data_IF_875458996935
#
_entry.id   IF_875458996935
#
_cell.length_a   1.000
_cell.length_b   1.000
_cell.length_c   1.000
_cell.angle_alpha   90.00
_cell.angle_beta   90.00
_cell.angle_gamma   90.00
#
_symmetry.space_group_name_H-M   'P 1'
#
loop_
_entity.id
_entity.type
_entity.pdbx_description
1 polymer ?
#
# COMPACT_ATOMS: atom_id res chain seq x y z
N UNK A 1 9.40 -5.32 -29.20
CA UNK A 1 9.72 -5.73 -27.78
C UNK A 1 10.05 -7.49 -27.62
N UNK A 2 11.13 -7.52 -26.90
CA UNK A 2 11.34 -9.62 -26.95
C UNK A 2 10.79 -9.65 -25.71
N UNK A 3 10.25 -11.08 -25.51
CA UNK A 3 9.48 -11.53 -24.27
C UNK A 3 10.50 -12.80 -24.13
N UNK A 4 11.01 -12.74 -23.43
CA UNK A 4 11.44 -14.78 -22.75
C UNK A 4 10.61 -14.86 -22.05
N UNK A 5 9.84 -16.09 -22.50
CA UNK A 5 9.02 -16.96 -22.42
C UNK A 5 9.76 -18.14 -21.46
N UNK A 6 9.52 -18.75 -20.12
CA UNK A 6 9.99 -19.45 -19.37
C UNK A 6 9.53 -20.60 -18.72
N UNK A 7 9.86 -21.35 -18.45
CA UNK A 7 9.56 -22.23 -17.08
C UNK A 7 10.97 -22.88 -16.71
N UNK A 8 10.43 -23.86 -15.30
CA UNK A 8 11.31 -24.02 -14.74
C UNK A 8 10.52 -25.41 -13.75
N UNK A 9 11.53 -26.49 -14.18
CA UNK A 9 11.86 -27.73 -13.17
C UNK A 9 12.57 -27.34 -12.01
N UNK A 10 11.91 -28.18 -10.63
CA UNK A 10 13.07 -27.87 -9.57
C UNK A 10 12.98 -29.40 -8.04
N UNK A 11 14.01 -28.84 -7.35
CA UNK A 11 13.61 -30.44 -6.17
C UNK A 11 12.61 -29.63 -5.28
N UNK A 12 11.97 -28.48 -5.50
CA UNK A 12 11.10 -28.39 -4.77
C UNK A 12 10.20 -27.08 -4.40
N UNK A 13 9.39 -26.64 -3.63
CA UNK A 13 8.47 -25.56 -4.02
C UNK A 13 8.75 -24.30 -3.55
N UNK A 14 10.04 -24.02 -2.75
CA UNK A 14 10.77 -22.77 -2.03
C UNK A 14 11.71 -22.81 -3.06
N UNK A 15 11.82 -21.09 -3.39
CA UNK A 15 12.87 -20.97 -4.11
C UNK A 15 14.18 -20.60 -3.64
N UNK A 16 14.29 -20.48 -2.27
CA UNK A 16 14.89 -20.06 -1.28
C UNK A 16 16.13 -20.75 -0.60
N UNK A 17 15.33 -22.07 -0.55
CA UNK A 17 15.68 -23.58 -0.39
C UNK A 17 15.80 -24.41 -1.51
N UNK A 18 15.45 -24.69 -2.68
CA UNK A 18 15.37 -25.30 -3.37
C UNK A 18 16.27 -25.17 -4.74
N UNK A 19 16.45 -25.98 -5.85
CA UNK A 19 17.60 -25.85 -6.70
C UNK A 19 16.96 -26.36 -7.96
N UNK A 20 17.26 -25.87 -9.41
CA UNK A 20 16.56 -25.98 -10.41
C UNK A 20 17.49 -27.44 -11.27
N UNK A 21 16.71 -28.02 -11.74
CA UNK A 21 16.78 -29.17 -12.81
C UNK A 21 16.61 -29.54 -14.27
N UNK A 22 15.83 -28.18 -14.69
CA UNK A 22 15.58 -28.11 -15.80
C UNK A 22 15.05 -26.66 -15.91
N UNK A 23 15.37 -26.24 -17.16
CA UNK A 23 15.16 -25.12 -17.69
C UNK A 23 14.68 -24.86 -19.16
N UNK A 24 13.85 -24.33 -19.37
CA UNK A 24 12.91 -23.89 -20.90
C UNK A 24 12.68 -22.75 -20.83
N UNK A 25 13.40 -21.75 -22.04
CA UNK A 25 13.49 -20.60 -22.24
C UNK A 25 12.88 -20.63 -23.69
N UNK A 26 11.90 -19.42 -24.62
CA UNK A 26 11.25 -18.90 -25.52
C UNK A 26 11.47 -17.20 -25.70
N UNK A 27 12.41 -17.12 -26.32
CA UNK A 27 12.15 -15.88 -27.02
C UNK A 27 11.33 -15.36 -28.40
N UNK A 28 10.61 -14.47 -27.64
CA UNK A 28 9.57 -14.49 -28.95
C UNK A 28 9.30 -12.82 -29.29
N UNK A 29 9.00 -12.37 -30.42
CA UNK A 29 9.40 -10.90 -30.63
C UNK A 29 7.72 -9.98 -30.69
N UNK A 30 7.09 -10.75 -30.09
CA UNK A 30 5.31 -10.42 -30.05
C UNK A 30 4.80 -11.05 -31.64
N UNK A 31 5.25 -11.71 -32.52
CA UNK A 31 4.49 -12.56 -33.78
C UNK A 31 4.79 -14.04 -33.58
N UNK A 32 6.66 -14.05 -33.24
CA UNK A 32 7.10 -15.63 -33.37
C UNK A 32 7.59 -15.92 -32.08
N UNK A 33 8.21 -16.94 -32.36
CA UNK A 33 9.47 -17.57 -31.67
C UNK A 33 10.26 -17.17 -32.74
N UNK A 34 11.58 -16.54 -32.00
CA UNK A 34 12.75 -16.12 -32.75
C UNK A 34 13.88 -16.34 -32.09
N UNK A 35 14.13 -17.21 -30.94
CA UNK A 35 15.19 -18.67 -30.14
C UNK A 35 14.22 -19.10 -29.47
N UNK A 36 15.03 -20.15 -28.71
CA UNK A 36 15.11 -21.21 -27.59
C UNK A 36 16.00 -21.92 -27.59
N UNK A 37 15.83 -21.77 -25.89
CA UNK A 37 16.85 -22.70 -25.39
C UNK A 37 16.60 -23.80 -24.24
N UNK A 38 16.71 -25.19 -23.95
CA UNK A 38 16.34 -26.10 -23.28
C UNK A 38 17.37 -26.90 -22.73
N UNK A 39 17.74 -26.77 -21.02
CA UNK A 39 18.97 -27.75 -20.95
C UNK A 39 17.94 -28.29 -19.42
N UNK A 40 18.45 -29.99 -19.31
CA UNK A 40 18.26 -30.11 -17.77
C UNK A 40 19.73 -29.37 -16.85
N UNK A 41 19.56 -29.32 -15.38
CA UNK A 41 19.95 -28.93 -14.83
C UNK A 41 20.67 -30.14 -13.98
N UNK A 42 22.08 -30.06 -13.45
CA UNK A 42 22.63 -30.78 -12.26
C UNK A 42 22.43 -29.97 -10.91
N UNK A 43 21.24 -30.66 -9.93
CA UNK A 43 20.88 -28.98 -8.81
C UNK A 43 21.95 -29.25 -7.85
N UNK A 44 22.89 -30.54 -7.54
CA UNK A 44 24.12 -30.68 -6.86
C UNK A 44 23.09 -30.70 -5.79
N UNK A 45 22.27 -31.61 -5.88
CA UNK A 45 22.17 -32.22 -4.26
C UNK A 45 20.67 -33.48 -5.00
N UNK A 46 20.18 -34.60 -3.89
CA UNK A 46 19.20 -35.54 -4.56
C UNK A 46 17.78 -34.99 -4.59
N UNK A 47 17.46 -35.64 -5.89
CA UNK A 47 16.07 -35.25 -6.10
C UNK A 47 15.27 -35.82 -5.44
N UNK A 48 13.45 -35.53 -4.49
CA UNK A 48 13.44 -36.11 -3.43
C UNK A 48 12.64 -36.99 -4.85
N UNK A 49 11.66 -38.47 -4.21
CA UNK A 49 11.16 -39.16 -4.90
C UNK A 49 9.68 -38.70 -5.33
N UNK A 50 9.12 -37.40 -4.38
CA UNK A 50 7.94 -37.43 -5.12
C UNK A 50 8.16 -36.08 -5.82
N UNK A 51 8.80 -35.64 -6.13
CA UNK A 51 9.01 -34.79 -7.50
C UNK A 51 9.86 -35.58 -8.60
N UNK A 52 10.23 -36.54 -8.63
CA UNK A 52 10.90 -37.34 -9.69
C UNK A 52 9.06 -38.18 -10.02
N UNK A 53 8.78 -38.17 -9.32
CA UNK A 53 6.82 -38.81 -10.10
C UNK A 53 6.34 -37.83 -10.31
N UNK A 54 6.41 -36.12 -10.03
CA UNK A 54 5.73 -34.94 -10.84
C UNK A 54 6.15 -35.13 -11.62
N UNK A 55 7.60 -34.46 -12.26
CA UNK A 55 8.32 -34.10 -13.47
C UNK A 55 8.74 -35.07 -14.08
N UNK A 56 8.85 -36.24 -13.51
CA UNK A 56 9.87 -37.51 -14.05
C UNK A 56 11.13 -37.39 -14.06
N UNK A 57 11.81 -36.22 -13.55
CA UNK A 57 13.39 -35.69 -13.64
C UNK A 57 13.90 -36.58 -12.30
N UNK A 58 15.29 -37.56 -12.88
CA UNK A 58 15.80 -38.03 -11.52
C UNK A 58 16.91 -38.03 -11.62
N UNK A 59 18.23 -38.19 -10.42
CA UNK A 59 19.35 -38.36 -10.22
C UNK A 59 20.36 -38.17 -11.99
N UNK A 60 19.78 -39.77 -11.87
CA UNK A 60 20.65 -40.58 -13.47
C UNK A 60 20.66 -38.81 -14.71
N UNK A 61 19.14 -38.70 -14.86
CA UNK A 61 19.32 -38.01 -16.20
C UNK A 61 19.86 -36.85 -15.28
N UNK A 62 20.30 -35.99 -14.65
CA UNK A 62 20.88 -34.64 -14.32
C UNK A 62 22.38 -34.67 -14.03
N UNK A 63 22.42 -35.86 -13.65
CA UNK A 63 24.19 -36.29 -13.20
C UNK A 63 25.11 -35.15 -14.37
N UNK A 64 24.84 -35.95 -15.39
CA UNK A 64 25.59 -35.23 -16.33
C UNK A 64 25.25 -33.80 -17.30
N UNK A 65 24.20 -33.35 -16.60
CA UNK A 65 23.69 -32.31 -17.18
C UNK A 65 24.79 -31.22 -16.63
N UNK A 66 24.43 -29.65 -17.16
CA UNK A 66 24.95 -28.88 -17.30
C UNK A 66 24.98 -28.19 -15.28
N UNK A 67 25.28 -27.94 -14.61
CA UNK A 67 25.23 -26.85 -13.18
C UNK A 67 25.13 -25.63 -13.95
N UNK A 68 24.46 -24.81 -13.20
CA UNK A 68 23.70 -23.59 -12.58
C UNK A 68 24.67 -23.00 -13.70
N UNK A 69 25.88 -22.36 -12.51
CA UNK A 69 26.69 -21.70 -13.09
C UNK A 69 27.27 -21.74 -14.35
N UNK A 70 27.32 -22.92 -15.31
CA UNK A 70 27.48 -23.09 -16.53
C UNK A 70 27.40 -22.95 -17.71
N UNK A 71 25.43 -22.47 -17.10
CA UNK A 71 24.58 -21.65 -18.21
C UNK A 71 24.18 -20.19 -17.78
N UNK A 72 24.76 -19.95 -16.78
CA UNK A 72 24.45 -18.52 -16.22
C UNK A 72 24.60 -17.56 -17.29
N UNK A 73 25.97 -17.26 -17.74
CA UNK A 73 26.47 -16.19 -18.61
C UNK A 73 25.32 -16.77 -19.62
N UNK A 74 24.70 -17.73 -20.54
CA UNK A 74 24.33 -17.97 -21.56
C UNK A 74 22.49 -17.17 -21.65
N UNK A 75 22.44 -17.50 -20.30
CA UNK A 75 20.75 -16.85 -19.77
C UNK A 75 20.44 -16.02 -19.59
N UNK A 76 21.75 -14.93 -19.01
CA UNK A 76 22.08 -13.14 -19.34
C UNK A 76 21.68 -13.06 -21.12
N UNK A 77 22.75 -13.01 -21.77
CA UNK A 77 22.83 -13.12 -23.09
C UNK A 77 21.74 -13.03 -24.03
N UNK A 78 21.08 -14.42 -23.39
CA UNK A 78 19.37 -15.02 -24.13
C UNK A 78 18.79 -14.04 -23.75
N UNK A 79 18.48 -13.59 -22.43
CA UNK A 79 17.34 -12.70 -21.80
C UNK A 79 17.81 -10.98 -22.19
N UNK A 80 18.82 -10.95 -22.97
CA UNK A 80 19.19 -9.24 -23.18
C UNK A 80 18.01 -8.70 -23.83
N UNK A 81 17.23 -7.54 -22.98
CA UNK A 81 16.24 -6.82 -23.70
C UNK A 81 15.41 -7.19 -23.98
N UNK A 82 14.72 -8.44 -22.89
CA UNK A 82 13.42 -9.29 -23.12
C UNK A 82 12.62 -8.33 -22.07
N UNK A 83 11.49 -8.89 -21.93
CA UNK A 83 10.61 -9.23 -20.64
C UNK A 83 10.58 -10.45 -19.99
N UNK A 84 10.82 -10.99 -18.84
CA UNK A 84 10.39 -11.87 -18.30
C UNK A 84 9.48 -12.46 -18.24
N UNK A 85 8.56 -13.94 -18.91
CA UNK A 85 6.93 -14.25 -18.86
C UNK A 85 6.71 -15.34 -18.07
N UNK A 86 6.36 -15.89 -17.55
CA UNK A 86 5.98 -16.78 -16.81
C UNK A 86 4.82 -17.41 -16.26
N UNK A 87 4.33 -18.79 -16.44
CA UNK A 87 2.43 -19.08 -15.82
C UNK A 87 3.10 -19.16 -14.40
N UNK A 88 2.61 -18.06 -13.56
CA UNK A 88 2.65 -17.90 -12.11
C UNK A 88 4.00 -17.13 -11.84
N UNK A 89 4.47 -16.43 -12.31
CA UNK A 89 6.26 -15.73 -12.62
C UNK A 89 6.90 -15.67 -11.16
N UNK A 90 5.61 -15.44 -9.96
CA UNK A 90 6.51 -15.13 -9.19
C UNK A 90 7.92 -16.56 -8.51
N UNK A 91 6.94 -17.92 -9.02
CA UNK A 91 8.08 -19.10 -8.90
C UNK A 91 9.41 -18.66 -9.39
N UNK A 92 9.23 -18.71 -10.95
CA UNK A 92 10.50 -18.92 -12.12
C UNK A 92 11.29 -18.03 -11.91
N UNK A 93 10.76 -16.61 -11.69
CA UNK A 93 11.34 -15.75 -11.58
C UNK A 93 12.09 -15.96 -10.28
N UNK A 94 11.74 -16.29 -9.47
CA UNK A 94 11.91 -16.52 -8.06
C UNK A 94 13.58 -17.66 -7.94
N UNK A 95 13.24 -18.35 -8.61
CA UNK A 95 14.49 -19.79 -8.70
C UNK A 95 15.00 -19.06 -9.28
N UNK A 96 15.01 -18.73 -10.56
CA UNK A 96 16.34 -18.08 -11.12
C UNK A 96 16.91 -16.36 -10.70
N UNK A 97 16.26 -15.98 -9.71
CA UNK A 97 16.54 -15.28 -8.75
C UNK A 97 18.09 -15.52 -7.50
N UNK A 98 16.88 -16.60 -7.10
CA UNK A 98 17.91 -17.51 -5.89
C UNK A 98 19.48 -18.21 -6.69
N UNK A 99 19.46 -18.65 -7.67
CA UNK A 99 20.15 -19.22 -8.37
C UNK A 99 20.99 -18.40 -8.87
N UNK A 100 21.07 -17.20 -9.09
CA UNK A 100 22.22 -16.09 -9.35
C UNK A 100 22.50 -15.12 -8.16
N UNK A 101 21.58 -15.40 -7.78
CA UNK A 101 22.74 -14.88 -6.56
C UNK A 101 23.50 -15.66 -5.42
N UNK A 102 22.99 -17.32 -5.75
CA UNK A 102 24.10 -18.01 -4.95
C UNK A 102 25.56 -18.00 -5.91
N UNK A 103 25.79 -17.25 -7.11
CA UNK A 103 27.02 -16.40 -7.66
C UNK A 103 27.16 -15.58 -7.49
N UNK A 104 26.23 -14.48 -6.91
CA UNK A 104 27.04 -13.28 -6.40
C UNK A 104 26.26 -12.51 -7.46
N UNK A 105 24.78 -12.52 -8.11
CA UNK A 105 24.56 -11.91 -9.32
C UNK A 105 23.27 -11.30 -8.54
N UNK A 106 22.93 -10.28 -8.48
CA UNK A 106 21.52 -9.67 -8.26
C UNK A 106 21.08 -9.49 -9.79
N UNK A 107 20.30 -11.03 -10.24
CA UNK A 107 19.06 -10.88 -11.51
C UNK A 107 17.68 -9.93 -11.35
N UNK A 108 17.78 -9.13 -12.11
CA UNK A 108 16.73 -8.32 -12.50
C UNK A 108 16.46 -7.79 -13.39
N UNK A 109 15.20 -8.45 -14.30
CA UNK A 109 14.71 -7.76 -15.31
C UNK A 109 12.97 -7.51 -15.17
N UNK A 110 12.24 -6.77 -16.19
CA UNK A 110 11.04 -6.40 -16.53
C UNK A 110 10.16 -7.86 -16.35
N UNK A 111 9.03 -7.74 -15.59
CA UNK A 111 8.42 -9.30 -15.88
C UNK A 111 7.02 -9.54 -15.52
N UNK A 112 6.44 -10.24 -16.32
CA UNK A 112 4.73 -10.38 -16.21
C UNK A 112 4.43 -11.91 -16.21
N UNK A 113 3.23 -11.56 -15.21
CA UNK A 113 2.65 -12.76 -14.85
C UNK A 113 1.35 -13.31 -15.57
N UNK A 114 1.18 -14.14 -16.65
CA UNK A 114 0.36 -14.69 -17.44
C UNK A 114 -0.73 -14.91 -16.80
N UNK A 115 -0.90 -15.64 -15.52
CA UNK A 115 -2.30 -16.15 -14.82
C UNK A 115 -2.74 -14.44 -14.23
N UNK A 116 -2.19 -13.78 -14.07
CA UNK A 116 -2.58 -11.95 -13.61
C UNK A 116 -2.89 -10.84 -14.97
N UNK A 117 -2.12 -11.50 -15.69
CA UNK A 117 -3.39 -11.29 -17.25
C UNK A 117 -4.15 -11.51 -17.73
N UNK A 118 -3.89 -13.37 -17.77
CA UNK A 118 -5.42 -13.98 -17.95
C UNK A 118 -6.35 -13.53 -17.24
N UNK A 119 -6.06 -13.50 -15.89
CA UNK A 119 -7.53 -12.57 -14.82
C UNK A 119 -8.40 -11.57 -15.31
N UNK A 120 -7.08 -10.71 -16.28
CA UNK A 120 -8.26 -9.52 -16.75
C UNK A 120 -8.13 -9.34 -17.99
N UNK A 121 -7.71 -10.18 -19.21
CA UNK A 121 -7.59 -10.33 -20.32
C UNK A 121 -8.61 -11.29 -21.02
N UNK A 122 -8.96 -12.19 -20.16
CA UNK A 122 -9.39 -13.83 -20.28
C UNK A 122 -10.39 -13.82 -18.86
N UNK A 123 -11.33 -12.54 -18.71
CA UNK A 123 -12.20 -13.52 -17.46
C UNK A 123 -13.66 -14.00 -17.63
N UNK A 124 -13.95 -15.04 -16.30
CA UNK A 124 -15.14 -15.67 -16.77
C UNK A 124 -14.25 -17.39 -16.43
N UNK A 125 -12.97 -17.63 -16.41
CA UNK A 125 -12.86 -18.83 -16.71
C UNK A 125 -12.72 -19.49 -15.31
N UNK A 126 -12.92 -21.07 -15.28
CA UNK A 126 -12.89 -21.95 -14.63
C UNK A 126 -11.63 -21.97 -13.03
N UNK A 127 -10.77 -21.90 -13.92
CA UNK A 127 -9.28 -21.71 -13.32
C UNK A 127 -8.84 -21.22 -14.16
N UNK A 128 -7.18 -20.61 -13.38
CA UNK A 128 -6.21 -20.30 -14.04
C UNK A 128 -4.91 -20.77 -13.79
N UNK A 129 -5.10 -22.01 -13.68
CA UNK A 129 -3.66 -23.07 -13.63
C UNK A 129 -3.61 -23.23 -15.27
N UNK A 130 -2.56 -23.94 -16.03
CA UNK A 130 -1.52 -23.60 -17.17
C UNK A 130 -3.22 -24.98 -18.14
N UNK A 131 -2.45 -26.42 -17.50
CA UNK A 131 -3.50 -26.88 -17.93
C UNK A 131 -5.05 -26.83 -17.76
N UNK A 132 -5.46 -26.03 -17.28
CA UNK A 132 -7.32 -25.52 -17.03
C UNK A 132 -7.11 -24.91 -18.25
N UNK A 133 -6.75 -23.74 -17.80
CA UNK A 133 -6.74 -22.61 -19.17
C UNK A 133 -6.26 -23.13 -20.71
N UNK A 134 -5.14 -24.23 -20.73
CA UNK A 134 -5.08 -24.82 -22.24
C UNK A 134 -6.47 -25.49 -22.78
N UNK A 135 -6.44 -26.31 -21.74
CA UNK A 135 -8.12 -26.80 -22.46
C UNK A 135 -9.27 -26.79 -22.60
N UNK A 136 -9.84 -25.29 -21.91
CA UNK A 136 -10.40 -24.23 -22.53
C UNK A 136 -10.10 -23.20 -23.48
N UNK A 137 -9.33 -23.36 -23.79
CA UNK A 137 -8.49 -22.69 -25.32
C UNK A 137 -8.14 -23.22 -25.85
N UNK A 138 -8.44 -24.57 -25.96
CA UNK A 138 -8.02 -25.69 -26.85
C UNK A 138 -6.51 -25.66 -27.72
N UNK A 139 -5.74 -24.97 -26.64
CA UNK A 139 -3.94 -24.81 -26.60
C UNK A 139 -3.54 -26.86 -26.10
N UNK A 140 -3.34 -27.46 -27.47
CA UNK A 140 -2.85 -28.79 -27.23
C UNK A 140 -1.12 -28.54 -26.01
N UNK A 141 -1.69 -29.49 -24.94
CA UNK A 141 -0.32 -29.80 -23.80
C UNK A 141 0.12 -30.70 -24.43
N UNK A 142 1.19 -30.88 -24.62
CA UNK A 142 2.08 -32.12 -25.02
C UNK A 142 3.28 -32.30 -23.69
N UNK A 143 3.89 -33.18 -23.19
CA UNK A 143 4.52 -32.95 -22.19
C UNK A 143 4.79 -32.34 -20.69
N UNK A 144 2.98 -32.68 -20.22
CA UNK A 144 3.03 -31.66 -19.25
C UNK A 144 4.00 -32.30 -17.95
N UNK A 145 4.37 -30.86 -16.69
CA UNK A 145 5.08 -31.11 -16.05
C UNK A 145 6.53 -31.22 -16.50
N UNK A 146 6.69 -31.31 -17.93
CA UNK A 146 8.59 -31.03 -18.50
C UNK A 146 8.36 -29.09 -18.64
N UNK A 147 9.49 -28.41 -18.26
CA UNK A 147 9.64 -27.31 -18.39
C UNK A 147 9.87 -26.80 -20.50
N UNK A 148 9.73 -27.72 -21.03
CA UNK A 148 9.69 -27.35 -22.36
C UNK A 148 8.03 -27.31 -22.66
N UNK A 149 7.58 -28.19 -22.37
CA UNK A 149 5.93 -28.43 -22.59
C UNK A 149 4.91 -27.59 -22.11
N UNK A 150 5.47 -26.90 -20.87
CA UNK A 150 4.92 -26.23 -19.95
C UNK A 150 5.37 -24.29 -20.22
N UNK A 151 6.65 -24.24 -20.91
CA UNK A 151 6.78 -22.89 -21.58
C UNK A 151 5.84 -22.97 -22.74
N UNK A 152 5.86 -23.61 -24.06
CA UNK A 152 5.59 -23.84 -25.44
C UNK A 152 4.32 -23.41 -25.10
N UNK A 153 3.43 -24.05 -24.26
CA UNK A 153 1.78 -23.58 -23.64
C UNK A 153 1.54 -22.15 -22.98
N UNK A 154 2.96 -22.21 -22.57
CA UNK A 154 2.42 -20.39 -22.03
C UNK A 154 3.19 -19.16 -23.25
N UNK A 155 3.78 -20.02 -24.11
CA UNK A 155 3.61 -18.83 -25.41
C UNK A 155 2.50 -18.69 -26.47
N UNK A 156 2.03 -20.06 -26.73
CA UNK A 156 0.62 -20.03 -27.01
C UNK A 156 -0.24 -19.27 -26.54
N UNK A 157 -0.47 -19.53 -25.17
CA UNK A 157 -1.39 -18.71 -24.41
C UNK A 157 -0.73 -17.02 -23.88
N UNK A 158 0.43 -16.89 -24.17
CA UNK A 158 0.55 -15.16 -24.00
C UNK A 158 0.96 -14.80 -25.31
N UNK A 159 0.53 -15.48 -26.61
CA UNK A 159 0.07 -14.87 -27.92
C UNK A 159 -1.53 -14.58 -27.89
N UNK A 160 -1.93 -15.90 -27.66
CA UNK A 160 -3.59 -14.98 -27.66
C UNK A 160 -3.99 -14.07 -26.59
N UNK A 161 -3.51 -13.88 -25.67
CA UNK A 161 -3.48 -12.54 -25.16
C UNK A 161 -3.43 -10.83 -25.25
N UNK A 162 -1.99 -11.56 -25.86
CA UNK A 162 -1.23 -10.26 -26.82
C UNK A 162 -1.69 -9.95 -27.68
N UNK A 163 -2.67 -11.04 -28.76
CA UNK A 163 -3.31 -10.84 -30.08
C UNK A 163 -4.95 -10.00 -29.55
N UNK A 164 -4.93 -10.33 -28.03
CA UNK A 164 -6.75 -10.09 -27.60
C UNK A 164 -6.37 -8.36 -27.04
N UNK A 165 -5.25 -7.82 -26.19
CA UNK A 165 -5.23 -6.36 -25.76
C UNK A 165 -3.98 -6.84 -25.41
N UNK A 166 -3.01 -6.36 -26.81
CA UNK A 166 -1.56 -6.00 -26.68
C UNK A 166 -1.66 -4.60 -25.03
N UNK A 167 -2.21 -3.20 -25.34
CA UNK A 167 -2.09 -2.38 -24.31
C UNK A 167 -2.33 -3.00 -23.10
N UNK A 168 -3.24 -3.69 -22.64
CA UNK A 168 -3.34 -3.93 -21.24
C UNK A 168 -2.52 -4.94 -20.68
N UNK A 169 -1.87 -5.70 -21.98
CA UNK A 169 -0.50 -7.29 -21.43
C UNK A 169 0.54 -5.77 -20.87
N UNK A 170 0.86 -4.54 -21.80
CA UNK A 170 1.65 -3.70 -21.53
C UNK A 170 1.59 -2.82 -20.72
N UNK A 171 0.48 -3.10 -19.72
CA UNK A 171 0.37 -2.04 -18.35
C UNK A 171 0.56 -2.68 -17.41
N UNK A 172 0.46 -4.02 -17.56
CA UNK A 172 0.70 -5.41 -16.40
C UNK A 172 2.20 -5.82 -16.08
N UNK A 173 3.11 -4.92 -17.06
CA UNK A 173 4.36 -5.61 -16.62
C UNK A 173 4.98 -4.95 -15.88
N UNK A 174 5.57 -5.56 -14.28
CA UNK A 174 5.96 -5.09 -13.92
C UNK A 174 7.39 -5.12 -13.68
N UNK A 175 7.87 -3.76 -13.46
CA UNK A 175 9.60 -3.17 -13.87
C UNK A 175 10.34 -3.67 -12.41
N UNK A 176 11.14 -3.80 -11.77
CA UNK A 176 12.13 -4.23 -11.52
C UNK A 176 13.05 -2.97 -10.93
N UNK A 177 13.60 -2.92 -9.73
CA UNK A 177 14.53 -1.24 -9.49
C UNK A 177 15.68 -1.37 -10.47
N UNK A 178 16.38 -0.78 -11.16
CA UNK A 178 17.12 -0.48 -11.51
C UNK A 178 18.67 -0.29 -10.55
N UNK A 179 19.35 -0.91 -10.71
CA UNK A 179 20.36 -0.15 -9.94
C UNK A 179 21.24 0.84 -10.40
N UNK A 180 20.69 1.32 -11.60
CA UNK A 180 21.80 2.46 -12.36
C UNK A 180 21.18 3.48 -12.13
N UNK A 181 20.08 3.84 -11.14
CA UNK A 181 19.37 4.80 -10.76
C UNK A 181 19.03 5.02 -9.54
N UNK A 182 19.72 4.28 -8.53
CA UNK A 182 19.74 4.15 -6.99
C UNK A 182 20.94 4.32 -6.55
N UNK A 183 20.94 4.52 -5.45
CA UNK A 183 22.54 4.60 -4.58
C UNK A 183 23.24 3.52 -4.75
N UNK A 184 24.82 3.68 -5.08
CA UNK A 184 25.38 2.60 -4.99
C UNK A 184 25.59 1.37 -3.77
N UNK A 185 25.02 2.02 -2.83
CA UNK A 185 25.35 0.99 -1.11
C UNK A 185 23.75 0.73 -0.87
N UNK A 186 22.34 1.00 -1.72
CA UNK A 186 21.63 0.54 -1.70
C UNK A 186 21.88 -0.85 -1.34
N UNK A 187 21.27 -1.90 -0.37
CA UNK A 187 21.34 -2.96 -0.50
C UNK A 187 19.63 -3.35 -0.91
N UNK A 188 19.59 -4.35 -1.93
CA UNK A 188 18.62 -4.44 -2.76
C UNK A 188 17.88 -5.49 -2.08
N UNK A 189 18.32 -6.79 -1.02
CA UNK A 189 18.49 -7.77 -0.37
C UNK A 189 17.23 -7.08 0.62
N UNK A 190 17.66 -6.05 1.76
CA UNK A 190 17.17 -5.63 2.35
C UNK A 190 15.05 -4.98 1.78
N UNK A 191 15.72 -3.95 0.68
CA UNK A 191 14.39 -3.78 -0.17
C UNK A 191 13.68 -4.70 -0.28
N UNK A 192 13.88 -5.86 -0.71
CA UNK A 192 12.96 -6.96 -1.57
C UNK A 192 12.35 -7.83 -0.24
N UNK A 193 13.35 -7.57 1.04
CA UNK A 193 12.50 -8.41 2.24
C UNK A 193 11.85 -7.07 3.47
N UNK A 194 11.33 -6.11 3.09
CA UNK A 194 10.90 -5.01 3.73
C UNK A 194 9.43 -5.92 4.38
N UNK A 195 8.65 -5.57 4.82
CA UNK A 195 7.12 -6.15 5.08
C UNK A 195 6.37 -5.85 4.75
N UNK A 196 5.11 -6.23 4.05
CA UNK A 196 3.96 -5.61 3.46
C UNK A 196 2.57 -5.34 4.89
N UNK A 197 3.19 -4.95 5.90
CA UNK A 197 2.49 -4.57 6.63
C UNK A 197 2.88 -3.06 6.97
N UNK A 198 1.12 -2.53 8.29
CA UNK A 198 1.43 -0.95 7.87
C UNK A 198 2.62 -0.81 9.70
N UNK A 199 3.22 0.43 9.07
CA UNK A 199 4.16 1.05 9.86
C UNK A 199 4.78 2.41 9.32
N UNK A 200 5.86 2.71 9.74
CA UNK A 200 6.56 3.83 9.28
C UNK A 200 7.95 3.34 8.61
N UNK A 201 8.30 3.75 7.89
CA UNK A 201 9.67 3.94 7.16
C UNK A 201 10.44 5.03 7.08
N UNK A 202 12.09 5.00 7.42
CA UNK A 202 12.71 5.97 7.44
C UNK A 202 14.01 5.87 6.52
N UNK A 203 14.75 6.91 5.40
CA UNK A 203 15.44 6.53 4.48
C UNK A 203 16.63 7.43 5.54
N UNK A 204 17.72 6.64 4.82
CA UNK A 204 19.38 7.41 5.38
C UNK A 204 20.03 7.52 4.34
N UNK A 205 20.87 8.78 4.45
CA UNK A 205 21.90 8.95 3.30
C UNK A 205 23.12 7.77 3.50
N UNK A 206 24.19 7.95 2.58
CA UNK A 206 25.52 7.61 3.24
C UNK A 206 25.94 7.44 4.36
N UNK A 207 25.93 8.65 4.84
CA UNK A 207 26.48 9.39 6.31
C UNK A 207 25.40 9.21 7.44
N UNK A 208 24.44 8.31 7.17
CA UNK A 208 23.25 7.75 8.27
C UNK A 208 23.15 8.99 8.84
N UNK A 209 22.46 9.86 8.33
CA UNK A 209 21.33 10.72 8.66
C UNK A 209 20.28 10.75 7.96
N UNK A 210 18.74 10.74 8.75
CA UNK A 210 18.00 10.62 8.31
C UNK A 210 17.57 12.18 7.37
N UNK A 211 16.99 11.51 6.08
CA UNK A 211 16.17 11.99 4.96
C UNK A 211 15.25 12.25 4.97
N UNK A 212 14.63 11.17 5.27
CA UNK A 212 13.21 11.33 4.88
C UNK A 212 12.25 10.06 5.95
N UNK A 213 11.21 10.10 6.23
CA UNK A 213 10.15 9.89 7.35
C UNK A 213 8.91 9.68 6.54
N UNK A 214 8.50 8.54 6.25
CA UNK A 214 6.83 8.15 5.52
C UNK A 214 6.18 7.17 6.38
N UNK A 215 4.84 6.98 6.49
CA UNK A 215 4.04 5.95 6.68
C UNK A 215 3.49 5.18 5.57
N UNK A 216 3.02 3.85 5.76
CA UNK A 216 2.29 3.41 5.04
C UNK A 216 1.70 1.79 5.45
N UNK A 217 0.71 1.29 4.72
CA UNK A 217 -0.34 0.28 5.22
C UNK A 217 0.48 -0.65 4.84
N UNK A 218 1.10 -0.59 3.65
CA UNK A 218 2.05 -1.61 3.01
C UNK A 218 3.41 -0.98 2.93
N UNK A 219 4.46 -1.13 3.53
CA UNK A 219 5.73 -0.46 3.77
C UNK A 219 6.64 -1.07 2.49
N UNK A 220 6.99 -1.98 2.15
CA UNK A 220 7.33 -2.48 1.14
C UNK A 220 6.91 -1.55 -0.67
N UNK A 221 5.60 -2.05 -0.99
CA UNK A 221 5.34 -1.18 -2.19
C UNK A 221 5.28 0.22 -1.82
N UNK A 222 5.20 0.79 -0.99
CA UNK A 222 5.54 2.64 -0.94
C UNK A 222 7.08 2.42 -1.17
N UNK A 223 8.07 2.41 -0.33
CA UNK A 223 9.67 2.34 -0.38
C UNK A 223 9.47 1.86 -2.04
N UNK A 224 9.60 0.90 -2.92
CA UNK A 224 9.73 0.73 -4.10
C UNK A 224 9.26 2.08 -4.85
N UNK A 225 7.84 2.44 -4.55
CA UNK A 225 7.14 3.58 -5.19
C UNK A 225 8.48 4.77 -4.80
N UNK A 226 8.78 4.57 -3.74
CA UNK A 226 9.84 6.18 -4.04
C UNK A 226 11.12 5.84 -5.01
N UNK A 227 11.84 4.87 -4.58
CA UNK A 227 12.81 4.09 -5.28
C UNK A 227 12.76 4.54 -7.22
N UNK A 228 11.22 4.16 -7.13
CA UNK A 228 11.55 3.80 -8.85
C UNK A 228 10.68 5.69 -9.32
N UNK A 229 9.98 5.93 -8.35
CA UNK A 229 9.42 7.44 -8.66
C UNK A 229 10.55 8.30 -9.92
N UNK A 230 10.02 9.26 -10.93
CA UNK A 230 10.88 9.73 -11.54
C UNK A 230 10.70 10.95 -12.09
N UNK A 231 8.91 11.31 -12.15
CA UNK A 231 8.41 12.19 -12.11
C UNK A 231 8.61 14.16 -11.84
N UNK A 232 9.55 14.37 -10.93
CA UNK A 232 10.09 15.19 -10.71
C UNK A 232 11.77 14.99 -10.39
N UNK A 233 12.28 16.39 -10.22
CA UNK A 233 13.94 16.37 -10.14
C UNK A 233 13.78 15.69 -8.20
N UNK A 234 12.96 16.59 -7.43
CA UNK A 234 13.14 16.09 -6.00
C UNK A 234 13.14 14.84 -5.68
N UNK A 235 12.43 13.87 -6.37
CA UNK A 235 11.97 12.34 -6.34
C UNK A 235 13.48 11.74 -6.93
N UNK A 236 14.01 11.96 -7.98
CA UNK A 236 15.10 11.19 -8.87
C UNK A 236 16.08 11.76 -7.52
N UNK A 237 16.06 12.62 -7.12
CA UNK A 237 17.83 12.98 -5.85
C UNK A 237 17.12 12.50 -4.88
N UNK A 238 16.07 12.35 -4.17
CA UNK A 238 15.55 11.55 -3.28
C UNK A 238 16.33 9.89 -3.42
N UNK A 239 15.66 9.86 -4.63
CA UNK A 239 15.78 7.88 -4.55
C UNK A 239 17.63 7.86 -4.79
N UNK A 240 18.40 8.58 -5.18
CA UNK A 240 19.94 9.04 -5.35
C UNK A 240 20.33 9.29 -4.06
N UNK A 241 20.01 9.78 -3.20
CA UNK A 241 20.54 9.56 -1.75
C UNK A 241 20.31 8.12 -0.85
N UNK A 242 18.99 7.74 -0.72
CA UNK A 242 19.05 6.68 0.10
C UNK A 242 20.14 5.43 -0.18
N UNK A 243 20.80 5.45 0.85
CA UNK A 243 21.95 4.50 0.96
C UNK A 243 21.04 3.58 1.97
N UNK A 244 20.04 3.99 2.79
CA UNK A 244 20.10 2.73 3.52
C UNK A 244 18.06 2.86 4.45
N UNK A 245 16.98 1.66 4.29
CA UNK A 245 16.13 1.68 4.57
C UNK A 245 15.66 1.13 5.57
N UNK A 246 15.36 2.05 7.23
CA UNK A 246 14.36 1.40 8.12
C UNK A 246 13.49 1.13 8.05
N UNK A 247 12.51 0.15 8.98
CA UNK A 247 11.55 0.55 8.88
C UNK A 247 11.02 -0.27 11.04
N UNK A 248 9.70 0.49 10.99
CA UNK A 248 8.89 0.40 12.17
C UNK A 248 7.85 -0.32 12.10
N UNK A 249 7.25 -1.15 12.27
CA UNK A 249 6.01 -1.78 12.19
C UNK A 249 5.31 -1.15 13.30
N UNK A 250 3.78 -0.45 13.45
CA UNK A 250 2.45 -0.22 14.03
C UNK A 250 1.32 -0.97 13.86
N UNK A 251 1.13 -1.81 13.09
CA UNK A 251 -0.12 -2.37 13.19
C UNK A 251 -1.25 -1.33 12.84
N UNK A 252 -1.67 -0.24 13.65
CA UNK A 252 -2.36 0.53 13.28
C UNK A 252 -2.28 1.66 12.50
N UNK A 253 -3.11 2.04 11.12
CA UNK A 253 -2.66 3.19 10.42
C UNK A 253 -2.32 4.36 11.27
N UNK A 254 -3.52 4.59 12.55
CA UNK A 254 -3.07 5.71 13.72
C UNK A 254 -2.01 6.15 14.70
N UNK A 255 -1.19 4.96 14.99
CA UNK A 255 -0.24 5.26 15.27
C UNK A 255 0.34 5.05 14.19
N UNK A 256 0.35 4.44 13.32
CA UNK A 256 1.86 4.81 12.15
C UNK A 256 1.68 6.47 11.97
N UNK A 257 0.20 7.18 12.07
CA UNK A 257 0.08 8.69 11.24
C UNK A 257 0.65 9.39 12.88
N UNK A 258 0.49 9.12 13.89
CA UNK A 258 0.98 9.68 15.02
C UNK A 258 2.59 9.58 15.36
N UNK A 259 2.90 8.32 15.07
CA UNK A 259 4.52 8.61 15.34
C UNK A 259 5.62 8.95 14.23
N UNK A 260 5.03 8.73 12.93
CA UNK A 260 5.68 9.49 11.90
C UNK A 260 5.14 10.79 11.95
N UNK A 261 4.09 12.04 12.54
CA UNK A 261 4.33 13.11 13.00
C UNK A 261 5.46 13.69 13.96
N UNK A 262 5.34 12.85 15.22
CA UNK A 262 6.51 13.10 15.97
C UNK A 262 7.66 12.85 15.73
N UNK A 263 8.28 12.23 15.01
CA UNK A 263 9.41 11.65 14.47
C UNK A 263 9.87 12.94 13.33
N UNK A 264 9.24 13.02 12.53
CA UNK A 264 9.22 14.41 11.59
C UNK A 264 9.47 15.67 12.40
N UNK A 265 8.64 15.79 13.29
CA UNK A 265 8.99 17.27 14.29
C UNK A 265 10.37 16.79 14.69
N UNK A 266 10.67 15.56 15.71
CA UNK A 266 12.16 15.36 16.14
C UNK A 266 13.57 15.50 15.18
N UNK A 267 12.89 15.30 14.31
CA UNK A 267 13.95 14.59 13.15
C UNK A 267 14.33 15.61 11.92
N UNK A 268 13.53 16.99 11.70
CA UNK A 268 13.51 18.18 10.73
C UNK A 268 13.85 17.67 9.52
N UNK A 269 13.70 16.49 9.07
CA UNK A 269 14.36 15.89 7.75
C UNK A 269 14.52 16.68 6.76
N UNK A 270 15.56 16.37 5.34
CA UNK A 270 15.68 17.50 4.67
C UNK A 270 14.24 17.12 3.57
N UNK A 271 13.90 15.82 3.09
CA UNK A 271 12.69 15.79 1.89
C UNK A 271 11.47 15.90 2.65
N UNK A 272 11.10 16.38 4.11
CA UNK A 272 9.95 16.16 4.96
C UNK A 272 9.22 17.34 3.92
N UNK A 273 10.20 18.90 4.17
CA UNK A 273 9.68 20.14 4.00
C UNK A 273 7.83 20.08 3.94
N UNK A 274 7.20 19.74 3.05
CA UNK A 274 5.88 19.95 3.23
C UNK A 274 5.24 19.68 4.90
N UNK A 275 5.62 18.70 5.43
CA UNK A 275 5.44 18.23 6.42
C UNK A 275 5.97 19.03 8.00
N UNK A 276 6.77 20.09 7.82
CA UNK A 276 7.60 20.89 8.91
C UNK A 276 6.49 22.28 9.20
N UNK A 277 5.40 22.13 8.57
CA UNK A 277 4.59 23.28 9.10
C UNK A 277 3.26 22.06 8.55
N UNK A 278 2.35 22.65 9.90
CA UNK A 278 0.91 21.71 10.26
C UNK A 278 0.16 21.22 9.16
N UNK A 279 0.09 19.95 9.04
CA UNK A 279 -0.52 19.30 7.91
C UNK A 279 -2.25 20.17 7.46
N UNK A 280 -2.77 20.40 8.72
CA UNK A 280 -3.53 21.32 8.58
C UNK A 280 -4.08 22.54 8.53
N UNK A 281 -4.29 23.03 7.52
CA UNK A 281 -4.35 24.94 6.84
C UNK A 281 -5.22 25.28 7.54
N UNK A 282 -6.69 24.17 7.22
CA UNK A 282 -8.05 24.71 7.61
C UNK A 282 -8.60 24.26 8.87
N UNK A 283 -9.74 24.84 9.18
CA UNK A 283 -10.18 24.15 10.26
C UNK A 283 -12.10 24.85 10.33
N UNK A 284 -12.93 23.82 10.94
CA UNK A 284 -14.43 24.68 10.93
C UNK A 284 -14.33 25.21 12.57
N UNK A 285 -15.17 26.10 12.43
CA UNK A 285 -15.23 27.62 13.33
C UNK A 285 -16.73 27.39 13.77
N UNK A 286 -17.12 27.47 14.93
CA UNK A 286 -18.21 28.45 15.21
C UNK A 286 -18.41 29.48 15.64
N UNK A 287 -19.20 30.22 15.36
CA UNK A 287 -19.38 31.74 15.37
C UNK A 287 -20.40 31.86 15.50
N UNK A 288 -21.46 32.93 16.46
CA UNK A 288 -22.33 33.51 16.78
C UNK A 288 -22.59 34.76 15.76
N UNK A 289 -23.89 34.55 14.85
CA UNK A 289 -24.37 35.82 13.85
C UNK A 289 -25.11 36.93 14.72
N UNK A 290 -24.97 38.05 14.06
CA UNK A 290 -25.76 39.42 14.93
C UNK A 290 -27.16 38.54 15.22
N UNK A 291 -28.25 38.02 14.20
CA UNK A 291 -29.43 37.48 14.64
C UNK A 291 -29.47 36.05 15.87
N UNK A 292 -28.06 35.84 16.11
CA UNK A 292 -28.08 34.70 17.43
C UNK A 292 -27.78 33.22 16.79
N UNK A 293 -27.78 32.87 15.50
CA UNK A 293 -27.61 31.93 15.27
C UNK A 293 -26.05 31.54 14.93
N UNK A 294 -26.38 30.15 15.22
CA UNK A 294 -24.83 29.89 15.26
C UNK A 294 -23.95 29.58 13.56
N UNK A 295 -23.13 29.77 13.29
CA UNK A 295 -22.42 29.99 11.85
C UNK A 295 -21.38 29.17 12.11
N UNK A 296 -21.60 27.99 10.94
CA UNK A 296 -20.40 26.52 10.85
C UNK A 296 -19.50 27.46 9.60
N UNK A 297 -18.02 27.41 9.79
CA UNK A 297 -17.45 28.18 8.90
C UNK A 297 -16.37 27.86 8.76
N UNK A 298 -15.59 26.81 7.30
CA UNK A 298 -14.37 26.48 7.15
C UNK A 298 -13.28 27.81 6.31
N UNK A 299 -12.52 27.78 7.77
CA UNK A 299 -10.97 29.11 7.26
C UNK A 299 -9.57 28.57 8.16
N UNK A 300 -8.93 29.36 7.43
CA UNK A 300 -7.28 28.80 7.69
C UNK A 300 -6.78 29.27 9.18
N UNK A 301 -6.42 28.46 9.64
CA UNK A 301 -6.21 28.21 10.95
C UNK A 301 -5.29 29.57 11.53
N UNK A 302 -4.71 30.13 10.29
CA UNK A 302 -3.49 31.46 10.41
C UNK A 302 -4.40 32.66 10.57
N UNK A 303 -5.79 32.63 10.47
CA UNK A 303 -6.79 34.03 10.51
C UNK A 303 -7.34 33.56 11.57
N UNK A 304 -7.60 32.99 12.52
CA UNK A 304 -8.40 32.67 13.40
C UNK A 304 -7.60 32.94 15.01
N UNK A 305 -7.94 32.94 16.23
CA UNK A 305 -7.58 33.26 16.94
C UNK A 305 -8.06 31.84 18.18
N UNK A 306 -9.09 31.73 17.83
CA UNK A 306 -9.96 30.86 18.04
C UNK A 306 -9.61 29.33 17.73
N UNK A 307 -9.84 28.72 18.94
CA UNK A 307 -9.66 26.67 18.20
C UNK A 307 -10.50 26.31 17.19
N UNK A 308 -10.60 25.82 16.08
CA UNK A 308 -11.52 25.13 15.10
C UNK A 308 -11.97 24.09 15.76
N UNK A 309 -13.02 24.04 15.62
CA UNK A 309 -13.81 22.82 16.42
C UNK A 309 -13.63 21.43 15.11
N UNK A 310 -13.00 21.25 14.20
CA UNK A 310 -12.71 20.41 13.57
C UNK A 310 -11.65 21.14 12.32
N UNK A 311 -10.50 19.88 12.04
CA UNK A 311 -9.24 20.04 11.39
C UNK A 311 -9.21 19.36 9.64
N UNK A 312 -8.58 20.29 8.71
CA UNK A 312 -8.49 19.69 7.19
C UNK A 312 -7.44 20.01 6.56
N UNK A 313 -6.85 19.22 5.45
CA UNK A 313 -5.65 19.85 4.79
C UNK A 313 -5.73 20.73 3.78
N UNK A 314 -7.17 20.72 3.36
CA UNK A 314 -7.19 22.00 2.38
C UNK A 314 -8.88 22.38 2.87
N UNK A 315 -8.72 23.77 2.14
CA UNK A 315 -10.64 24.12 2.69
C UNK A 315 -11.39 23.20 1.65
N UNK A 316 -10.96 22.32 0.87
CA UNK A 316 -12.03 21.70 0.06
C UNK A 316 -12.59 20.54 1.01
N UNK A 317 -11.71 19.89 1.27
CA UNK A 317 -12.28 18.51 2.23
C UNK A 317 -12.61 19.35 3.47
N UNK A 318 -12.94 20.48 4.06
CA UNK A 318 -13.60 21.08 5.41
C UNK A 318 -14.64 21.31 4.51
N UNK A 319 -14.80 22.35 3.29
CA UNK A 319 -16.12 22.42 2.91
C UNK A 319 -17.13 20.90 2.29
N UNK A 320 -16.34 20.03 1.54
CA UNK A 320 -16.97 18.89 1.50
C UNK A 320 -17.88 18.47 2.77
N UNK A 321 -16.96 18.27 4.19
CA UNK A 321 -17.06 17.55 4.86
C UNK A 321 -18.72 19.00 5.52
N UNK A 322 -18.70 19.99 5.82
CA UNK A 322 -19.74 20.72 6.02
C UNK A 322 -20.47 20.84 5.21
N UNK A 323 -20.77 20.12 3.63
CA UNK A 323 -21.75 19.81 3.14
C UNK A 323 -22.68 18.60 3.75
N UNK A 324 -21.93 18.27 3.98
CA UNK A 324 -22.38 16.14 4.23
C UNK A 324 -23.09 16.89 6.15
N UNK A 325 -22.57 17.24 6.52
CA UNK A 325 -23.11 17.84 8.22
C UNK A 325 -24.58 18.98 8.04
N UNK A 326 -24.55 19.84 7.09
CA UNK A 326 -25.57 20.52 6.27
C UNK A 326 -26.75 19.41 6.20
N UNK A 327 -26.59 19.01 5.47
CA UNK A 327 -27.55 17.96 4.56
C UNK A 327 -27.93 16.60 6.21
N UNK A 328 -27.39 16.47 6.70
CA UNK A 328 -27.48 15.23 7.79
C UNK A 328 -28.04 15.86 9.37
N UNK A 329 -28.17 17.11 9.44
CA UNK A 329 -28.77 18.21 10.61
C UNK A 329 -29.53 19.21 9.67
N UNK A 330 -29.99 18.90 8.66
CA UNK A 330 -30.53 19.87 7.55
C UNK A 330 -30.72 21.23 8.27
N UNK A 331 -28.98 22.12 8.13
CA UNK A 331 -28.84 23.14 8.69
C UNK A 331 -29.01 24.04 7.22
N UNK A 332 -29.21 25.47 7.39
CA UNK A 332 -29.10 26.29 6.37
C UNK A 332 -27.61 26.52 5.39
N UNK A 333 -27.61 26.59 4.74
CA UNK A 333 -26.50 26.94 3.40
C UNK A 333 -26.08 28.05 4.32
N UNK A 334 -26.73 29.29 3.93
CA UNK A 334 -25.91 30.27 4.66
C UNK A 334 -25.18 30.39 5.97
N UNK A 335 -26.01 30.12 6.83
CA UNK A 335 -24.96 29.65 8.22
C UNK A 335 -23.91 28.63 8.18
N UNK A 336 -23.85 28.00 7.16
CA UNK A 336 -22.45 26.91 6.89
C UNK A 336 -22.08 27.47 5.59
N UNK A 337 -21.92 28.40 4.94
CA UNK A 337 -20.79 28.84 4.05
C UNK A 337 -20.58 30.16 4.05
N UNK A 338 -19.58 31.03 3.45
CA UNK A 338 -19.21 32.14 3.77
C UNK A 338 -20.06 33.47 2.77
N UNK A 339 -21.30 32.95 2.48
CA UNK A 339 -22.38 33.51 1.86
C UNK A 339 -23.13 34.69 1.99
N UNK A 340 -23.21 35.82 1.48
CA UNK A 340 -23.46 36.92 2.55
C UNK A 340 -24.91 37.42 1.93
N UNK A 341 -25.49 36.85 0.91
CA UNK A 341 -26.83 37.39 0.60
C UNK A 341 -27.63 36.81 2.01
N UNK A 342 -28.36 37.47 2.66
CA UNK A 342 -29.38 36.90 3.79
C UNK A 342 -30.66 37.36 3.38
N UNK A 343 -30.77 37.81 2.24
CA UNK A 343 -32.03 38.70 1.91
C UNK A 343 -32.87 37.67 0.77
N UNK A 344 -32.40 36.77 0.47
CA UNK A 344 -33.37 34.88 -0.27
C UNK A 344 -33.25 33.96 0.53
N UNK A 345 -34.34 33.26 0.59
CA UNK A 345 -33.98 32.10 0.87
C UNK A 345 -32.88 31.19 0.23
N UNK A 346 -31.90 30.18 1.09
CA UNK A 346 -31.01 29.44 0.36
C UNK A 346 -31.76 28.20 -0.48
N UNK A 347 -31.36 27.89 -1.62
CA UNK A 347 -31.39 26.51 -2.57
C UNK A 347 -32.12 25.67 -1.57
N UNK A 348 -31.74 25.59 -0.88
CA UNK A 348 -31.92 24.04 0.47
C UNK A 348 -32.98 24.20 0.91
N UNK A 349 -33.68 25.85 0.93
CA UNK A 349 -34.95 25.61 1.48
C UNK A 349 -35.93 25.24 0.51
N UNK A 350 -35.53 26.50 -0.43
CA UNK A 350 -36.69 25.70 -1.72
C UNK A 350 -36.93 23.70 -1.97
N UNK A 351 -35.99 23.13 -1.96
CA UNK A 351 -35.88 22.22 -1.82
C UNK A 351 -36.44 21.09 -0.59
N UNK A 352 -36.29 21.80 0.38
CA UNK A 352 -37.05 21.08 1.16
C UNK A 352 -36.11 20.54 2.60
N UNK A 353 -34.96 20.57 2.38
CA UNK A 353 -33.48 20.42 2.81
C UNK A 353 -33.07 20.89 3.89
N UNK A 354 -33.87 22.34 4.36
CA UNK A 354 -33.35 23.33 4.81
C UNK A 354 -34.92 23.79 5.88
N UNK A 355 -34.67 23.99 6.97
CA UNK A 355 -36.29 25.04 7.67
C UNK A 355 -36.11 26.42 7.87
N UNK A 356 -35.27 26.73 7.08
CA UNK A 356 -35.56 28.60 6.63
C UNK A 356 -35.11 29.59 7.60
N UNK A 357 -33.71 29.10 8.24
CA UNK A 357 -33.21 30.04 9.16
C UNK A 357 -32.88 31.02 8.86
N UNK A 358 -32.16 31.31 7.41
CA UNK A 358 -32.17 32.66 6.62
C UNK A 358 -33.32 33.32 6.52
N UNK A 359 -34.15 32.96 5.88
CA UNK A 359 -35.50 34.00 6.24
C UNK A 359 -36.37 33.89 7.20
N UNK A 360 -35.31 33.38 8.64
CA UNK A 360 -36.07 33.49 10.50
C UNK A 360 -37.75 33.17 9.93
N UNK A 361 -37.76 32.36 8.91
CA UNK A 361 -38.76 31.19 9.24
C UNK A 361 -38.76 29.61 10.13
N UNK A 362 -37.46 29.76 10.87
CA UNK A 362 -36.97 28.75 11.89
C UNK A 362 -36.57 29.19 12.70
N UNK A 363 -36.86 29.17 13.92
CA UNK A 363 -36.16 29.72 15.01
C UNK A 363 -34.85 29.39 15.36
N UNK A 364 -34.26 30.88 16.28
CA UNK A 364 -32.85 30.44 16.44
C UNK A 364 -33.09 29.43 17.55
N UNK A 365 -33.39 29.29 18.41
CA UNK A 365 -33.44 27.65 19.31
C UNK A 365 -33.29 26.53 19.07
N UNK A 366 -34.43 26.46 17.73
CA UNK A 366 -34.49 25.31 17.15
C UNK A 366 -32.77 24.77 16.53
N UNK A 367 -33.21 25.70 15.32
CA UNK A 367 -31.88 25.62 14.61
C UNK A 367 -30.50 25.84 15.11
N UNK A 368 -30.39 26.33 16.20
CA UNK A 368 -28.75 26.75 17.48
C UNK A 368 -28.61 24.82 18.24
N UNK A 369 -29.99 24.42 18.54
CA UNK A 369 -30.22 22.85 19.11
C UNK A 369 -29.18 21.74 17.77
N UNK A 370 -29.86 22.04 16.68
CA UNK A 370 -29.41 21.09 15.62
C UNK A 370 -28.04 20.93 15.80
N UNK A 371 -27.49 22.28 15.48
CA UNK A 371 -26.04 22.96 15.58
C UNK A 371 -25.31 22.13 16.74
N UNK A 372 -25.82 22.71 17.66
CA UNK A 372 -25.19 21.83 19.24
C UNK A 372 -25.12 20.24 19.10
N UNK A 373 -26.53 19.73 18.73
CA UNK A 373 -26.37 17.88 18.65
C UNK A 373 -25.07 17.92 18.20
N UNK A 374 -24.45 18.43 16.88
CA UNK A 374 -23.55 18.11 16.40
C UNK A 374 -22.31 18.50 16.93
N UNK A 375 -22.24 19.67 17.56
CA UNK A 375 -21.01 19.89 18.04
C UNK A 375 -20.70 19.11 19.27
N UNK A 376 -21.86 19.09 20.07
CA UNK A 376 -21.62 17.87 21.67
C UNK A 376 -21.21 16.46 20.25
N UNK A 377 -22.08 15.72 19.85
CA UNK A 377 -21.08 14.78 18.81
C UNK A 377 -19.62 14.88 18.36
N UNK A 378 -18.98 16.08 18.40
CA UNK A 378 -17.59 15.78 17.74
C UNK A 378 -17.04 16.11 19.58
N UNK A 379 -17.65 16.67 20.38
CA UNK A 379 -16.91 16.92 21.92
C UNK A 379 -17.07 15.51 22.22
N UNK A 380 -16.09 14.88 22.20
CA UNK A 380 -15.85 13.62 23.40
C UNK A 380 -15.50 13.82 24.78
N UNK A 381 -15.90 15.57 25.69
CA UNK A 381 -15.45 16.32 26.15
C UNK A 381 -15.55 15.20 27.40
N UNK A 382 -16.19 14.59 27.32
CA UNK A 382 -16.52 13.91 29.08
C UNK A 382 -16.37 12.24 28.58
N UNK A 383 -15.91 11.80 27.62
CA UNK A 383 -15.90 10.20 27.33
C UNK A 383 -14.22 9.88 27.39
N UNK A 384 -14.31 9.01 28.51
CA UNK A 384 -13.04 8.06 28.25
C UNK A 384 -13.00 7.13 27.88
N UNK A 385 -12.00 6.34 26.63
CA UNK A 385 -11.95 5.75 25.57
C UNK A 385 -10.83 4.83 25.15
N UNK A 386 -10.66 3.33 25.17
CA UNK A 386 -9.34 3.18 24.19
C UNK A 386 -10.15 3.03 22.56
N UNK A 387 -9.02 3.29 21.61
CA UNK A 387 -9.56 2.94 20.19
C UNK A 387 -8.64 1.73 20.56
N UNK A 388 -9.21 0.48 20.02
CA UNK A 388 -8.52 -1.14 20.09
C UNK A 388 -8.70 -1.37 18.67
N UNK A 389 -7.14 -1.81 17.75
CA UNK A 389 -7.05 -1.71 16.79
C UNK A 389 -6.14 -2.68 16.16
N UNK A 390 -5.16 -2.95 15.28
CA UNK A 390 -4.71 -4.18 14.92
C UNK A 390 -2.95 -3.87 15.63
N UNK A 391 -2.19 -5.29 16.56
CA UNK A 391 -1.23 -4.94 16.81
C UNK A 391 -0.35 -5.37 15.67
N UNK A 392 1.18 -4.97 15.70
CA UNK A 392 2.44 -5.25 14.95
C UNK A 392 2.35 -6.61 14.19
N UNK A 393 1.96 -7.23 15.39
CA UNK A 393 1.47 -8.97 14.82
C UNK A 393 0.52 -9.20 15.22
N UNK A 394 -0.06 -10.94 15.54
CA UNK A 394 -1.00 -11.74 15.87
C UNK A 394 -1.30 -11.76 17.36
N UNK A 395 -0.19 -11.89 18.30
CA UNK A 395 0.17 -11.95 19.22
C UNK A 395 -0.47 -10.83 20.62
N UNK A 396 -0.66 -9.50 19.23
CA UNK A 396 -1.02 -8.00 20.50
C UNK A 396 -1.75 -7.12 19.55
N UNK A 397 -2.96 -6.36 20.46
CA UNK A 397 -3.60 -5.21 19.85
C UNK A 397 -2.64 -4.04 19.96
N UNK A 398 -2.97 -2.90 19.18
CA UNK A 398 -2.84 -1.25 19.48
C UNK A 398 -3.65 -0.62 20.05
N UNK A 399 -3.51 0.13 21.06
CA UNK A 399 -4.14 0.96 21.83
C UNK A 399 -3.94 2.30 22.04
N UNK A 400 -5.12 3.04 21.59
CA UNK A 400 -4.91 4.75 21.96
C UNK A 400 -6.03 5.06 23.03
N UNK A 401 -5.59 5.76 24.03
CA UNK A 401 -6.42 6.29 25.17
C UNK A 401 -6.47 7.48 24.32
N UNK A 402 -8.05 8.19 24.58
CA UNK A 402 -8.12 9.18 24.25
C UNK A 402 -9.08 9.33 26.09
N UNK A 403 -8.70 10.69 26.88
CA UNK A 403 -9.37 10.95 27.87
C UNK A 403 -9.97 12.21 28.00
N UNK A 404 -11.16 12.87 28.25
CA UNK A 404 -11.88 13.92 28.05
C UNK A 404 -11.69 14.70 26.87
N UNK A 405 -11.81 13.84 25.73
CA UNK A 405 -11.68 14.60 24.23
C UNK A 405 -10.20 15.00 23.87
N UNK A 406 -9.48 14.55 24.84
CA UNK A 406 -7.61 14.56 25.05
C UNK A 406 -6.65 13.24 24.40
N UNK A 407 -6.08 13.29 23.51
CA UNK A 407 -5.02 12.09 23.17
C UNK A 407 -4.00 11.92 24.25
N UNK A 408 -3.65 10.83 25.02
CA UNK A 408 -3.06 10.70 25.71
C UNK A 408 -1.87 9.59 25.55
N UNK A 409 -1.83 9.15 24.97
CA UNK A 409 -1.03 7.83 24.18
C UNK A 409 -1.49 6.85 23.57
N UNK A 410 -0.43 5.71 23.07
CA UNK A 410 -0.75 4.60 22.27
C UNK A 410 0.50 3.80 23.15
N UNK A 411 -0.23 2.17 22.79
CA UNK A 411 0.84 1.62 23.07
C UNK A 411 -0.05 0.14 22.33
N UNK A 412 0.43 -1.10 22.88
CA UNK A 412 0.21 -2.10 22.67
C UNK A 412 -0.04 -3.20 23.97
N UNK A 413 -0.96 -4.22 23.60
CA UNK A 413 -0.92 -4.73 24.87
C UNK A 413 -1.55 -6.28 24.28
N UNK A 414 -1.13 -7.45 24.72
CA UNK A 414 -1.23 -8.79 24.32
C UNK A 414 -2.81 -9.31 24.28
N UNK A 415 -2.56 -9.79 22.85
CA UNK A 415 -3.98 -10.10 22.46
C UNK A 415 -5.08 -10.68 23.64
N UNK A 416 -4.72 -10.88 24.43
CA UNK A 416 -5.96 -12.03 25.63
C UNK A 416 -6.06 -10.65 26.68
N UNK A 417 -5.73 -9.61 26.69
CA UNK A 417 -5.18 -8.41 27.63
C UNK A 417 -6.92 -7.82 28.09
N UNK A 418 -7.91 -8.25 27.44
CA UNK A 418 -9.49 -7.91 27.89
C UNK A 418 -9.72 -8.79 29.05
N UNK A 419 -8.69 -9.45 29.58
CA UNK A 419 -9.39 -10.17 31.14
C UNK A 419 -8.48 -8.65 32.16
N UNK A 420 -7.98 -8.11 31.99
CA UNK A 420 -7.72 -6.97 32.66
C UNK A 420 -9.24 -5.69 32.96
N UNK A 421 -9.32 -5.83 33.85
CA UNK A 421 -9.78 -4.74 34.07
C UNK A 421 -9.71 -3.59 33.36
N UNK A 422 -10.67 -2.53 32.70
CA UNK A 422 -10.24 -1.48 31.77
C UNK A 422 -9.30 -0.37 31.98
N UNK A 423 -9.63 -0.62 33.35
CA UNK A 423 -8.17 0.38 34.20
C UNK A 423 -7.02 0.40 34.37
N UNK A 424 -6.76 -1.09 33.98
CA UNK A 424 -5.35 -1.71 34.10
C UNK A 424 -5.03 -1.50 32.30
N UNK A 425 -5.62 -1.21 31.39
CA UNK A 425 -5.22 -0.85 30.11
C UNK A 425 -4.18 0.12 29.86
N UNK A 426 -4.20 1.59 30.53
CA UNK A 426 -3.00 2.64 30.37
C UNK A 426 -1.88 1.90 31.27
N UNK A 427 -1.36 0.93 31.57
CA UNK A 427 -0.25 0.55 31.97
C UNK A 427 0.45 -0.16 30.44
N UNK A 428 -0.31 -0.52 29.09
CA UNK A 428 0.27 -0.58 27.98
C UNK A 428 0.89 0.42 27.45
N UNK A 429 0.52 1.29 27.55
CA UNK A 429 0.11 3.07 26.83
C UNK A 429 1.38 3.75 27.43
N UNK A 430 2.66 4.35 26.49
CA UNK A 430 3.65 5.57 26.31
C UNK A 430 2.50 6.54 25.94
N UNK A 431 2.80 7.10 27.58
CA UNK A 431 2.01 8.21 27.84
C UNK A 431 2.97 9.50 26.62
N UNK A 432 1.71 10.17 25.70
CA UNK A 432 2.21 11.44 25.15
C UNK A 432 1.63 12.55 25.22
N UNK A 433 2.18 13.54 25.17
CA UNK A 433 2.00 15.17 25.52
C UNK A 433 0.87 15.26 23.79
N UNK A 434 -0.35 15.69 23.82
CA UNK A 434 -1.08 15.87 22.95
C UNK A 434 -0.90 17.20 22.36
N UNK A 435 0.01 17.23 20.73
CA UNK A 435 -0.23 18.64 20.11
C UNK A 435 -0.93 18.53 19.17
N UNK A 436 -0.71 19.80 18.16
CA UNK A 436 -2.03 20.48 17.48
C UNK A 436 -2.55 19.21 16.58
N UNK A 437 -1.51 18.45 15.63
CA UNK A 437 -1.17 17.48 14.84
C UNK A 437 -2.12 15.86 14.90
N UNK A 438 -1.25 15.85 16.38
CA UNK A 438 -1.93 14.48 17.05
C UNK A 438 -3.37 14.45 17.32
N UNK A 439 -3.93 15.63 18.21
CA UNK A 439 -5.32 16.11 18.19
C UNK A 439 -6.30 15.64 16.92
N UNK A 440 -5.72 16.48 15.65
CA UNK A 440 -6.29 16.35 13.75
C UNK A 440 -6.20 14.97 13.66
N UNK A 441 -5.43 14.45 13.96
CA UNK A 441 -4.99 12.76 13.60
C UNK A 441 -5.93 12.01 13.96
N UNK A 442 -6.00 12.06 14.68
CA UNK A 442 -6.95 11.22 16.39
C UNK A 442 -8.56 11.80 15.45
N UNK A 443 -8.90 13.05 15.63
CA UNK A 443 -10.36 13.43 15.30
C UNK A 443 -10.34 12.62 13.28
N UNK A 444 -9.91 12.95 12.87
CA UNK A 444 -9.67 12.37 11.43
C UNK A 444 -9.89 10.97 11.35
N UNK A 445 -9.26 10.44 12.11
CA UNK A 445 -9.46 8.51 12.25
C UNK A 445 -10.57 8.16 12.57
N UNK A 446 -11.02 8.51 13.94
CA UNK A 446 -12.18 8.15 14.44
C UNK A 446 -12.86 8.39 13.64
N UNK A 447 -13.39 9.55 12.94
CA UNK A 447 -14.53 9.31 11.29
C UNK A 447 -14.18 8.76 10.42
N UNK A 448 -12.91 8.30 9.82
CA UNK A 448 -12.92 7.73 8.83
C UNK A 448 -13.19 6.28 8.96
N UNK A 449 -12.42 6.30 9.68
CA UNK A 449 -12.55 4.36 10.10
C UNK A 449 -13.55 4.13 11.81
N UNK A 450 -14.70 3.58 10.96
CA UNK A 450 -16.16 2.74 12.11
C UNK A 450 -15.32 1.65 12.41
N UNK A 451 -14.15 1.25 11.79
CA UNK A 451 -13.84 -0.67 11.87
C UNK A 451 -13.45 -0.78 12.98
N UNK A 452 -12.15 0.09 14.02
CA UNK A 452 -11.88 0.46 15.14
C UNK A 452 -12.80 0.22 16.11
N UNK A 453 -13.16 -0.68 17.10
CA UNK A 453 -13.16 -1.23 18.53
C UNK A 453 -13.09 0.22 19.50
N UNK A 454 -14.02 0.85 19.45
CA UNK A 454 -13.99 1.95 21.07
C UNK A 454 -14.66 1.07 22.42
N UNK A 455 -13.58 1.28 22.94
CA UNK A 455 -14.09 1.16 24.21
C UNK A 455 -14.07 1.70 25.10
N UNK A 456 -15.58 2.36 25.77
CA UNK A 456 -15.60 3.38 27.15
C UNK A 456 -15.62 3.12 28.63
N UNK A 457 -15.42 3.55 28.98
CA UNK A 457 -15.09 3.60 30.47
C UNK A 457 -14.84 4.94 31.76
#
# INVERSE_FOLDING_TARGET
MKYLILDVETIGGNPKTSKMTEIAMYLYDGKKIIDQFETLINPELPIPRFITGLTGINDEMVKNAPKFHEIAKKIIEFSEGAIFVAHNVSFDYGMLRSEFRSLGYDFRMPHLCTVKSARKILPGKTSYSLGKLCRELDIKLSNRHRAIGDAQATVKLFNMMFEKDQILLNELIEYELNPKHTHPNLDYITIDDLPTKTGIYRFYNEFNQIIYIGKSINIKKRVKQHLQNRKNKKAIQLSKDIARVEYELCGSELIALLKESELIKKHQTTYNHSLKNSRFLYGIYDDISDNGYIHLLVDNISKRNSSPLLYFSTKKEGSEFLKSIREEYQLCDIYCSNKKDMNKACFYYEIKSCNGACIMNEDVETYNNRVQIFIDKLSYKHERFYLVGKGRDKTEKSLVLIENGTYQGYGFAPYHFNHLTIDKWFTFIESKKEDKDSKILVNNYIKKNKKDKIFRF
#
